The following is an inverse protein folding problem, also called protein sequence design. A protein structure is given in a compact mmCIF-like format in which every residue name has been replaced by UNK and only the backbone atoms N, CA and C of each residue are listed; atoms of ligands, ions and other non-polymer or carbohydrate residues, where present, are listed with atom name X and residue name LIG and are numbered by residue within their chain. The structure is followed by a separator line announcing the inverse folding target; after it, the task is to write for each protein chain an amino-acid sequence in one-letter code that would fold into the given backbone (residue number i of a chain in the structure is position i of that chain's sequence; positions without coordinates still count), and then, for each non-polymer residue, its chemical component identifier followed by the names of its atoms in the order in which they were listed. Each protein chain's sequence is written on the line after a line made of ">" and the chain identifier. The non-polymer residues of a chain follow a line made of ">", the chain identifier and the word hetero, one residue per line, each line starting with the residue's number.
data_IF_152895278231
#
_entry.id   IF_152895278231
#
_cell.length_a   1.000
_cell.length_b   1.000
_cell.length_c   1.000
_cell.angle_alpha   90.00
_cell.angle_beta   90.00
_cell.angle_gamma   90.00
#
_symmetry.space_group_name_H-M   'P 1'
#
loop_
_entity.id
_entity.type
_entity.pdbx_description
1 polymer ?
#
# COMPACT_ATOMS: atom_id res chain seq x y z
N UNK A 1 -41.76 -13.48 -28.60
CA UNK A 1 -40.57 -12.53 -28.65
C UNK A 1 -40.10 -12.51 -26.96
N UNK A 2 -38.35 -12.75 -27.60
CA UNK A 2 -37.86 -12.74 -26.44
C UNK A 2 -38.33 -11.51 -25.37
N UNK A 3 -38.72 -11.62 -23.88
CA UNK A 3 -39.06 -10.86 -22.99
C UNK A 3 -37.39 -10.38 -22.74
N UNK A 4 -36.30 -10.86 -22.44
CA UNK A 4 -34.98 -10.37 -22.87
C UNK A 4 -34.57 -9.59 -24.18
N UNK A 5 -35.09 -9.46 -24.76
CA UNK A 5 -34.10 -8.77 -26.08
C UNK A 5 -34.12 -7.45 -26.28
N UNK A 6 -34.72 -6.79 -25.81
CA UNK A 6 -34.62 -5.56 -25.39
C UNK A 6 -33.48 -5.20 -24.15
N UNK A 7 -33.81 -5.63 -23.00
CA UNK A 7 -32.96 -5.69 -21.92
C UNK A 7 -30.92 -6.68 -22.23
N UNK A 8 -31.11 -7.11 -22.86
CA UNK A 8 -29.24 -7.61 -23.50
C UNK A 8 -29.19 -6.69 -24.43
N UNK A 9 -29.86 -5.94 -25.06
CA UNK A 9 -29.67 -5.23 -26.31
C UNK A 9 -28.90 -3.92 -25.31
N UNK A 10 -29.62 -3.11 -24.17
CA UNK A 10 -29.52 -2.29 -23.18
C UNK A 10 -28.22 -2.74 -22.43
N UNK A 11 -27.95 -4.19 -22.13
CA UNK A 11 -26.89 -4.38 -21.13
C UNK A 11 -25.81 -4.55 -22.03
N UNK A 12 -25.78 -4.49 -23.53
CA UNK A 12 -24.87 -4.85 -24.62
C UNK A 12 -24.11 -3.40 -24.33
N UNK A 13 -25.03 -2.26 -24.69
CA UNK A 13 -24.97 -0.85 -25.03
C UNK A 13 -24.32 -0.17 -23.47
N UNK A 14 -24.82 -0.76 -22.29
CA UNK A 14 -24.17 -0.67 -20.63
C UNK A 14 -22.80 -1.17 -20.79
N UNK A 15 -22.20 -1.98 -21.24
CA UNK A 15 -21.31 -2.90 -21.15
C UNK A 15 -20.24 -2.00 -22.24
N UNK A 16 -20.29 -1.60 -23.36
CA UNK A 16 -19.73 -1.05 -24.38
C UNK A 16 -18.86 0.62 -23.51
N UNK A 17 -20.35 1.05 -23.13
CA UNK A 17 -20.12 2.27 -22.47
C UNK A 17 -18.75 2.29 -21.04
N UNK A 18 -19.50 0.83 -20.62
CA UNK A 18 -18.06 1.11 -19.51
C UNK A 18 -16.83 0.48 -20.29
N UNK A 19 -17.02 -0.29 -21.23
CA UNK A 19 -15.11 -0.81 -21.63
C UNK A 19 -14.65 0.57 -22.34
N UNK A 20 -15.67 1.64 -23.09
CA UNK A 20 -14.91 2.69 -23.07
C UNK A 20 -14.51 3.95 -22.07
N UNK A 21 -15.92 4.07 -21.00
CA UNK A 21 -14.80 4.67 -19.57
C UNK A 21 -12.95 4.10 -19.13
N UNK A 22 -13.35 2.97 -19.22
CA UNK A 22 -11.76 2.27 -19.06
C UNK A 22 -11.17 2.46 -19.66
N UNK A 23 -11.35 2.70 -21.31
CA UNK A 23 -10.48 2.89 -22.25
C UNK A 23 -9.47 4.30 -22.15
N UNK A 24 -11.33 5.42 -21.55
CA UNK A 24 -9.92 7.16 -21.75
C UNK A 24 -9.62 6.81 -20.49
N UNK A 25 -9.81 6.12 -19.12
CA UNK A 25 -9.38 6.07 -17.85
C UNK A 25 -7.72 5.83 -18.10
N UNK A 26 -7.79 4.99 -18.59
CA UNK A 26 -6.11 4.31 -19.48
C UNK A 26 -5.55 5.76 -20.10
N UNK A 27 -6.32 6.14 -21.00
CA UNK A 27 -5.98 7.48 -21.74
C UNK A 27 -5.31 8.43 -21.16
N UNK A 28 -6.28 9.08 -20.00
CA UNK A 28 -5.67 9.91 -19.07
C UNK A 28 -4.66 9.82 -18.41
N UNK A 29 -4.73 8.56 -17.81
CA UNK A 29 -3.50 7.89 -17.19
C UNK A 29 -1.65 8.43 -18.21
N UNK A 30 -2.13 7.79 -19.15
CA UNK A 30 -1.16 7.83 -20.21
C UNK A 30 -0.94 9.26 -20.67
N UNK A 31 -1.65 9.88 -20.80
CA UNK A 31 -1.88 11.86 -20.57
C UNK A 31 -1.08 12.63 -19.77
N UNK A 32 -1.36 11.90 -18.34
CA UNK A 32 -1.13 12.68 -17.48
C UNK A 32 0.54 11.98 -16.99
N UNK A 33 1.44 10.99 -17.72
CA UNK A 33 3.12 10.96 -17.85
C UNK A 33 3.45 11.71 -18.68
N UNK A 34 2.69 11.77 -19.96
CA UNK A 34 3.45 12.27 -20.85
C UNK A 34 3.34 13.80 -20.66
N UNK A 35 2.48 13.93 -19.83
CA UNK A 35 2.33 15.63 -19.07
C UNK A 35 3.84 16.42 -18.44
N UNK A 36 3.39 15.20 -17.57
CA UNK A 36 4.87 15.10 -16.56
C UNK A 36 5.77 15.44 -17.15
N UNK A 37 6.48 14.44 -18.02
CA UNK A 37 7.69 13.89 -18.75
C UNK A 37 8.28 15.32 -19.55
N UNK A 38 7.54 15.84 -20.30
CA UNK A 38 7.00 17.29 -21.36
C UNK A 38 7.58 18.35 -20.77
N UNK A 39 6.50 19.11 -19.57
CA UNK A 39 6.72 19.50 -18.47
C UNK A 39 8.26 19.90 -17.32
N UNK A 40 8.45 18.10 -17.36
CA UNK A 40 9.77 18.82 -16.70
C UNK A 40 11.36 18.85 -18.20
N UNK A 41 10.79 18.50 -18.81
CA UNK A 41 11.84 18.92 -20.11
C UNK A 41 11.54 20.37 -20.85
N UNK A 42 10.20 21.33 -20.68
CA UNK A 42 10.10 22.36 -21.03
C UNK A 42 10.85 23.54 -19.26
N UNK A 43 10.53 23.14 -18.39
CA UNK A 43 11.32 23.14 -17.16
C UNK A 43 12.82 23.68 -17.24
N UNK A 44 13.28 22.19 -17.81
CA UNK A 44 15.32 21.79 -18.18
C UNK A 44 15.52 22.99 -19.54
N UNK A 45 14.71 22.93 -20.41
CA UNK A 45 14.86 23.73 -21.50
C UNK A 45 14.86 25.19 -21.46
N UNK A 46 13.84 25.58 -20.26
CA UNK A 46 14.05 27.08 -19.88
C UNK A 46 15.63 27.20 -18.85
N UNK A 47 15.41 26.28 -18.18
CA UNK A 47 17.12 27.06 -17.59
C UNK A 47 18.42 26.93 -18.52
N UNK A 48 18.03 26.22 -19.34
CA UNK A 48 19.52 26.11 -20.40
C UNK A 48 19.32 27.22 -21.42
N UNK A 49 18.31 27.56 -21.74
CA UNK A 49 18.08 29.13 -22.31
C UNK A 49 17.95 30.30 -22.07
N UNK A 50 17.89 30.19 -20.60
CA UNK A 50 18.53 31.52 -19.23
C UNK A 50 20.17 31.48 -19.02
N UNK A 51 20.61 30.01 -19.14
CA UNK A 51 22.05 30.31 -19.10
C UNK A 51 22.84 30.77 -21.07
N UNK A 52 21.84 30.30 -21.58
CA UNK A 52 22.52 30.59 -23.23
C UNK A 52 22.19 32.50 -23.32
N UNK A 53 21.50 32.96 -22.93
CA UNK A 53 21.05 34.33 -23.07
C UNK A 53 22.10 34.84 -21.82
N UNK A 54 21.93 34.35 -20.77
CA UNK A 54 23.51 35.59 -20.23
C UNK A 54 24.76 34.89 -20.50
N UNK A 55 25.23 34.15 -21.09
CA UNK A 55 26.59 34.11 -21.77
C UNK A 55 26.32 35.18 -22.72
N UNK A 56 25.33 35.49 -23.47
CA UNK A 56 24.90 36.48 -24.69
C UNK A 56 24.99 37.62 -24.48
N UNK A 57 24.68 37.97 -23.43
CA UNK A 57 24.02 39.26 -22.34
C UNK A 57 25.40 39.82 -21.81
N UNK A 58 26.51 38.66 -21.56
CA UNK A 58 28.05 38.70 -20.98
C UNK A 58 28.93 39.04 -21.97
N UNK A 59 28.77 38.62 -23.22
CA UNK A 59 29.30 38.71 -24.33
C UNK A 59 29.06 40.29 -25.06
N UNK A 60 27.57 40.99 -24.64
CA UNK A 60 27.47 42.06 -25.10
C UNK A 60 27.28 43.31 -24.07
N UNK A 61 27.30 43.41 -23.35
CA UNK A 61 27.12 43.90 -22.35
C UNK A 61 28.45 44.17 -21.46
N UNK A 62 29.83 42.92 -21.70
CA UNK A 62 31.60 43.15 -21.43
C UNK A 62 31.93 44.27 -21.81
N UNK A 63 31.86 45.64 -21.72
CA UNK A 63 32.65 46.51 -22.45
C UNK A 63 33.43 47.38 -21.69
N UNK A 64 34.45 47.47 -20.95
CA UNK A 64 35.10 48.60 -20.22
C UNK A 64 36.54 47.80 -20.13
N UNK A 65 36.51 46.58 -19.60
CA UNK A 65 38.50 46.09 -18.93
C UNK A 65 38.71 45.39 -19.86
N UNK A 66 38.30 44.72 -21.05
CA UNK A 66 39.39 43.77 -22.02
C UNK A 66 39.41 44.21 -23.43
N UNK A 67 38.48 45.46 -23.63
CA UNK A 67 38.34 45.61 -25.23
C UNK A 67 39.91 46.87 -25.72
N UNK A 68 41.11 45.70 -25.39
CA UNK A 68 42.26 46.31 -26.12
C UNK A 68 43.18 45.49 -26.72
N UNK A 69 42.39 44.18 -26.84
CA UNK A 69 43.05 43.04 -27.11
C UNK A 69 42.74 42.02 -28.52
N UNK A 70 41.45 41.79 -28.54
CA UNK A 70 40.98 40.67 -29.57
C UNK A 70 39.93 41.11 -29.95
N UNK A 71 39.63 41.44 -30.79
CA UNK A 71 38.35 42.17 -31.52
C UNK A 71 37.62 40.61 -32.58
N UNK A 72 38.65 40.15 -33.36
CA UNK A 72 38.24 38.86 -34.60
C UNK A 72 37.29 38.23 -33.39
N UNK A 73 37.91 37.03 -32.58
CA UNK A 73 37.39 35.71 -32.23
C UNK A 73 36.30 35.79 -31.21
N UNK A 74 35.84 37.09 -30.55
CA UNK A 74 34.84 37.89 -29.73
C UNK A 74 33.21 38.12 -30.58
N UNK A 75 33.55 38.23 -32.10
CA UNK A 75 32.33 38.52 -32.89
C UNK A 75 32.03 37.13 -33.47
N UNK A 76 32.76 36.32 -33.38
CA UNK A 76 32.49 34.79 -33.98
C UNK A 76 31.98 33.78 -32.81
N UNK A 77 32.76 33.90 -31.46
CA UNK A 77 31.96 33.53 -30.07
C UNK A 77 30.61 34.20 -30.02
N UNK A 78 30.39 35.42 -29.80
CA UNK A 78 28.81 36.14 -30.38
C UNK A 78 27.84 35.63 -30.78
N UNK A 79 27.71 35.25 -32.73
CA UNK A 79 27.79 34.96 -33.65
C UNK A 79 27.02 33.59 -32.98
N UNK A 80 28.18 32.44 -32.31
CA UNK A 80 27.25 31.13 -31.72
C UNK A 80 26.67 31.38 -30.76
N UNK A 81 26.80 31.91 -29.79
CA UNK A 81 26.35 32.06 -28.44
C UNK A 81 24.69 32.12 -28.72
N UNK A 82 24.77 33.44 -29.92
CA UNK A 82 23.31 33.64 -30.10
C UNK A 82 22.26 32.66 -31.15
N UNK A 83 23.48 31.80 -31.90
CA UNK A 83 22.55 30.83 -32.81
C UNK A 83 22.04 29.48 -31.48
N UNK A 84 23.14 29.21 -30.49
CA UNK A 84 22.84 28.26 -29.49
C UNK A 84 21.32 28.86 -28.76
N UNK A 85 21.80 30.23 -28.51
CA UNK A 85 20.09 30.50 -27.58
C UNK A 85 18.99 30.55 -28.67
N UNK A 86 19.01 30.94 -30.05
CA UNK A 86 18.03 31.28 -30.81
C UNK A 86 17.17 29.05 -30.72
N UNK A 87 18.52 28.30 -31.42
CA UNK A 87 17.90 27.18 -31.40
C UNK A 87 17.41 26.22 -30.00
N UNK A 88 17.76 26.65 -28.93
CA UNK A 88 17.17 26.56 -27.47
C UNK A 88 15.70 27.10 -27.75
N UNK A 89 15.77 28.03 -27.88
CA UNK A 89 14.47 28.96 -27.83
C UNK A 89 13.58 28.12 -28.46
N UNK A 90 13.40 27.96 -29.92
CA UNK A 90 13.07 27.19 -31.02
C UNK A 90 12.74 25.55 -30.39
N UNK A 91 13.38 24.83 -29.53
CA UNK A 91 13.42 23.59 -29.09
C UNK A 91 12.08 23.58 -27.78
N UNK A 92 12.21 25.00 -26.95
CA UNK A 92 11.11 25.13 -26.18
C UNK A 92 10.17 25.51 -26.48
N UNK A 93 10.67 26.27 -27.63
CA UNK A 93 8.70 26.64 -28.00
C UNK A 93 7.99 25.37 -28.55
N UNK A 94 8.66 24.56 -29.01
CA UNK A 94 8.14 23.48 -29.85
C UNK A 94 7.48 22.24 -28.58
N UNK A 95 8.49 22.44 -27.58
CA UNK A 95 8.12 21.49 -26.38
C UNK A 95 7.11 22.21 -25.63
N UNK A 96 6.58 23.55 -25.38
CA UNK A 96 5.46 23.86 -25.00
C UNK A 96 4.22 23.55 -25.88
N UNK A 97 4.12 24.49 -27.52
CA UNK A 97 3.41 23.35 -28.01
C UNK A 97 2.92 22.11 -27.85
N UNK A 98 3.80 21.01 -27.94
CA UNK A 98 3.51 19.70 -27.43
C UNK A 98 2.74 19.89 -26.02
N UNK A 99 3.07 20.05 -25.51
CA UNK A 99 2.52 20.12 -23.30
C UNK A 99 1.26 20.86 -23.89
N UNK A 100 0.99 22.14 -24.36
CA UNK A 100 -0.49 22.71 -24.38
C UNK A 100 -1.27 21.70 -25.33
N UNK A 101 -0.97 20.93 -26.46
CA UNK A 101 -1.69 19.69 -27.28
C UNK A 101 -2.12 18.68 -26.21
N UNK A 102 -0.97 18.36 -25.48
CA UNK A 102 -1.24 17.40 -24.34
C UNK A 102 -2.35 17.31 -23.55
N UNK A 103 -2.37 18.76 -22.76
CA UNK A 103 -3.06 19.06 -22.41
C UNK A 103 -4.59 19.28 -22.73
N UNK A 104 -5.02 19.93 -23.84
CA UNK A 104 -6.21 20.09 -24.92
C UNK A 104 -6.15 18.19 -24.67
N UNK A 105 -6.00 17.37 -25.30
CA UNK A 105 -6.25 16.05 -25.08
C UNK A 105 -6.56 15.54 -23.84
N UNK A 106 -5.95 15.90 -22.75
CA UNK A 106 -6.59 15.36 -21.35
C UNK A 106 -7.48 15.96 -21.20
N UNK A 107 -7.97 17.97 -21.33
CA UNK A 107 -9.24 17.95 -21.18
C UNK A 107 -10.50 17.42 -21.84
N UNK A 108 -10.45 16.94 -23.33
CA UNK A 108 -11.00 16.55 -24.17
C UNK A 108 -11.24 14.91 -23.25
N UNK A 109 -10.27 14.09 -22.79
CA UNK A 109 -10.44 12.79 -22.05
C UNK A 109 -11.12 12.55 -21.09
N UNK A 110 -11.17 14.51 -19.76
CA UNK A 110 -12.20 14.18 -19.09
C UNK A 110 -13.50 14.62 -19.27
N UNK A 111 -13.30 15.37 -20.44
CA UNK A 111 -15.10 15.42 -20.68
C UNK A 111 -16.01 14.53 -21.15
N UNK A 112 -15.01 13.66 -22.01
CA UNK A 112 -15.66 12.24 -22.42
C UNK A 112 -15.75 11.04 -21.19
N UNK A 113 -14.77 11.29 -20.34
CA UNK A 113 -14.97 10.36 -19.05
C UNK A 113 -16.19 11.26 -18.35
N UNK A 114 -16.40 11.98 -17.79
CA UNK A 114 -17.49 12.75 -16.55
C UNK A 114 -18.56 13.07 -17.64
N UNK A 115 -19.21 12.73 -19.14
CA UNK A 115 -20.15 12.30 -20.04
C UNK A 115 -20.31 10.78 -20.25
N UNK A 116 -19.31 9.82 -19.73
CA UNK A 116 -20.02 8.30 -19.65
C UNK A 116 -19.85 8.38 -17.90
N UNK A 117 -19.57 8.99 -16.85
CA UNK A 117 -20.05 8.89 -15.97
C UNK A 117 -21.21 8.02 -15.30
N UNK A 118 -20.99 7.10 -14.34
CA UNK A 118 -22.28 5.92 -14.07
C UNK A 118 -22.27 5.15 -15.08
N UNK A 119 -21.27 4.97 -15.86
CA UNK A 119 -21.93 3.65 -17.28
C UNK A 119 -21.97 2.58 -15.98
N UNK A 120 -20.99 2.15 -15.00
CA UNK A 120 -20.65 1.05 -14.30
C UNK A 120 -22.28 0.43 -13.56
N UNK A 121 -22.71 1.65 -13.15
CA UNK A 121 -23.88 1.82 -12.17
C UNK A 121 -25.02 1.47 -13.11
N UNK A 122 -24.98 1.95 -14.22
CA UNK A 122 -26.10 1.77 -15.06
C UNK A 122 -26.15 0.60 -15.60
N UNK A 123 -25.07 -0.42 -15.69
CA UNK A 123 -24.58 -2.01 -16.29
C UNK A 123 -25.04 -2.90 -15.06
N UNK A 124 -24.76 -2.48 -13.99
CA UNK A 124 -25.05 -3.14 -12.44
C UNK A 124 -26.54 -3.31 -12.19
N UNK A 125 -27.14 -1.79 -12.29
CA UNK A 125 -28.47 -2.20 -12.42
C UNK A 125 -29.38 -2.68 -13.78
N UNK A 126 -29.11 -2.80 -14.61
CA UNK A 126 -29.57 -3.47 -15.22
C UNK A 126 -28.67 -5.42 -15.78
N UNK A 127 -27.97 -5.52 -15.05
CA UNK A 127 -27.80 -6.84 -14.72
C UNK A 127 -28.79 -7.57 -13.81
N UNK A 128 -29.31 -6.43 -12.75
CA UNK A 128 -29.43 -6.85 -11.03
C UNK A 128 -30.71 -7.26 -11.76
N UNK A 129 -31.67 -5.85 -12.65
CA UNK A 129 -32.96 -6.56 -13.41
C UNK A 129 -33.17 -7.33 -14.16
N UNK A 130 -32.13 -7.75 -14.62
CA UNK A 130 -32.12 -9.29 -15.49
C UNK A 130 -32.48 -10.41 -14.74
N UNK A 131 -31.34 -10.23 -13.53
CA UNK A 131 -31.10 -11.57 -12.21
C UNK A 131 -32.54 -11.26 -12.01
N UNK A 132 -33.22 -10.76 -11.19
CA UNK A 132 -34.75 -10.93 -10.98
C UNK A 132 -35.82 -11.34 -11.82
N UNK A 133 -35.60 -10.89 -12.98
CA UNK A 133 -36.91 -11.15 -14.03
C UNK A 133 -36.51 -13.18 -14.08
N UNK A 134 -35.23 -13.28 -14.34
CA UNK A 134 -34.43 -14.79 -14.07
C UNK A 134 -35.21 -15.31 -13.38
N UNK A 135 -35.03 -15.20 -12.16
CA UNK A 135 -34.96 -15.81 -10.35
C UNK A 135 -36.74 -15.90 -10.60
N UNK A 136 -37.35 -14.93 -10.58
CA UNK A 136 -38.82 -14.96 -10.62
C UNK A 136 -39.54 -15.97 -11.70
N UNK A 137 -39.05 -16.09 -12.90
CA UNK A 137 -39.53 -17.04 -13.94
C UNK A 137 -39.24 -18.44 -13.15
N UNK A 138 -38.21 -18.95 -12.15
CA UNK A 138 -38.00 -19.98 -11.43
C UNK A 138 -37.50 -21.16 -12.64
N UNK A 139 -37.31 -20.94 -13.41
CA UNK A 139 -36.34 -21.97 -14.34
C UNK A 139 -35.09 -22.08 -13.93
N UNK A 140 -34.41 -23.41 -14.06
CA UNK A 140 -33.23 -23.94 -13.90
C UNK A 140 -32.04 -22.82 -14.04
N UNK A 141 -31.92 -21.68 -14.81
CA UNK A 141 -31.37 -20.63 -14.89
C UNK A 141 -31.64 -19.72 -13.14
N UNK A 142 -32.69 -19.39 -13.56
CA UNK A 142 -32.99 -18.40 -11.96
C UNK A 142 -32.64 -19.03 -10.52
N UNK A 143 -32.86 -20.71 -10.98
CA UNK A 143 -32.24 -21.20 -9.42
C UNK A 143 -30.87 -21.69 -9.40
N UNK A 144 -30.58 -21.54 -9.63
CA UNK A 144 -28.89 -21.02 -10.03
C UNK A 144 -28.30 -19.62 -9.96
N UNK A 145 -29.28 -18.98 -10.06
CA UNK A 145 -28.36 -17.52 -10.03
C UNK A 145 -28.43 -17.55 -8.08
N UNK A 146 -29.91 -17.65 -7.84
CA UNK A 146 -30.49 -17.85 -6.61
C UNK A 146 -29.52 -18.30 -5.36
N UNK A 147 -28.69 -20.05 -5.83
CA UNK A 147 -27.55 -20.45 -5.14
C UNK A 147 -26.58 -19.77 -5.25
N UNK A 148 -26.11 -19.09 -6.58
CA UNK A 148 -25.04 -18.83 -7.02
C UNK A 148 -24.85 -17.44 -5.84
N UNK A 149 -25.76 -16.74 -5.42
CA UNK A 149 -25.88 -15.22 -4.82
C UNK A 149 -26.30 -15.55 -3.22
N UNK A 150 -26.71 -16.79 -2.88
CA UNK A 150 -26.14 -17.41 -1.31
C UNK A 150 -24.71 -17.93 -1.09
N UNK A 151 -24.12 -18.54 -2.05
CA UNK A 151 -22.67 -18.70 -2.09
C UNK A 151 -21.75 -17.70 -2.05
N UNK A 152 -21.89 -16.51 -2.77
CA UNK A 152 -21.52 -15.09 -2.67
C UNK A 152 -21.77 -14.85 -1.75
N UNK A 153 -22.70 -14.31 -1.22
CA UNK A 153 -23.09 -13.73 0.32
C UNK A 153 -21.82 -14.49 1.47
N UNK A 154 -22.22 -15.95 1.57
CA UNK A 154 -21.40 -16.37 2.05
C UNK A 154 -19.63 -16.76 1.68
N UNK A 155 -19.19 -16.41 0.94
CA UNK A 155 -17.60 -16.47 0.86
C UNK A 155 -17.81 -15.03 1.16
N UNK A 156 -18.51 -13.98 1.03
CA UNK A 156 -18.27 -12.64 1.46
C UNK A 156 -17.93 -12.61 2.93
N UNK A 157 -19.00 -13.40 3.45
CA UNK A 157 -19.06 -13.07 5.04
C UNK A 157 -17.31 -13.76 5.30
N UNK A 158 -16.85 -14.80 4.88
CA UNK A 158 -16.04 -15.64 5.02
C UNK A 158 -14.36 -15.01 4.91
N UNK A 159 -14.67 -13.76 3.76
CA UNK A 159 -13.72 -12.86 3.72
C UNK A 159 -13.78 -11.93 4.62
N UNK A 160 -14.74 -11.46 5.16
CA UNK A 160 -14.98 -10.46 6.41
C UNK A 160 -14.02 -11.22 7.56
N UNK A 161 -14.32 -12.25 8.03
CA UNK A 161 -14.27 -13.25 9.39
C UNK A 161 -12.57 -13.24 9.00
N UNK A 162 -11.80 -13.43 8.31
CA UNK A 162 -10.60 -13.58 7.65
C UNK A 162 -9.96 -12.18 7.86
N UNK A 163 -10.51 -10.89 6.91
CA UNK A 163 -10.04 -9.80 7.58
C UNK A 163 -9.98 -9.82 9.14
N UNK A 164 -10.82 -9.64 10.22
CA UNK A 164 -11.04 -9.92 10.91
C UNK A 164 -9.80 -10.17 11.71
N UNK A 165 -9.70 -11.09 11.61
CA UNK A 165 -8.70 -12.02 11.97
C UNK A 165 -7.26 -11.78 12.09
N UNK A 166 -6.98 -11.08 10.85
CA UNK A 166 -5.61 -10.74 10.15
C UNK A 166 -5.51 -9.64 10.99
N UNK A 167 -6.64 -8.62 11.15
CA UNK A 167 -6.41 -7.31 11.98
C UNK A 167 -5.65 -7.19 13.27
N UNK A 168 -6.65 -8.62 13.85
CA UNK A 168 -6.37 -9.30 15.28
C UNK A 168 -5.04 -9.62 15.42
N UNK A 169 -4.70 -10.64 14.36
CA UNK A 169 -3.32 -11.18 14.63
C UNK A 169 -2.17 -10.06 14.26
N UNK A 170 -2.42 -8.96 13.37
CA UNK A 170 -1.32 -7.99 13.37
C UNK A 170 -1.17 -7.32 14.57
N UNK A 171 -1.88 -7.09 15.51
CA UNK A 171 -2.18 -6.35 16.80
C UNK A 171 -1.60 -7.29 17.48
N UNK A 172 -1.80 -8.25 17.86
CA UNK A 172 -1.24 -9.35 18.90
C UNK A 172 0.57 -9.73 18.67
N UNK A 173 0.77 -9.85 17.15
CA UNK A 173 2.56 -9.40 16.66
C UNK A 173 2.45 -8.19 16.78
N UNK A 174 2.02 -6.57 16.99
CA UNK A 174 2.63 -5.76 17.46
C UNK A 174 3.10 -5.77 19.18
N UNK A 175 2.15 -5.94 19.80
CA UNK A 175 2.54 -6.46 21.09
C UNK A 175 3.48 -7.34 21.63
N UNK A 176 3.59 -8.71 21.09
CA UNK A 176 4.20 -9.29 21.11
C UNK A 176 5.77 -9.03 21.03
N UNK A 177 5.72 -8.64 19.70
CA UNK A 177 6.78 -8.05 19.31
C UNK A 177 7.38 -6.87 20.60
N UNK A 178 6.32 -5.61 20.72
CA UNK A 178 7.11 -5.47 21.64
C UNK A 178 7.60 -5.62 23.29
N UNK A 179 7.22 -6.90 23.39
CA UNK A 179 7.97 -7.25 24.64
C UNK A 179 8.59 -8.23 24.12
N UNK A 180 9.11 -8.59 22.92
CA UNK A 180 10.13 -9.25 22.53
C UNK A 180 11.60 -8.26 22.95
N UNK A 181 11.13 -7.18 22.22
CA UNK A 181 12.03 -5.74 21.77
C UNK A 181 12.51 -5.37 23.44
N UNK A 182 11.61 -5.24 24.73
CA UNK A 182 11.95 -4.88 25.57
C UNK A 182 12.77 -6.12 26.77
N UNK A 183 12.72 -7.41 26.22
CA UNK A 183 13.53 -8.49 27.03
C UNK A 183 14.79 -8.46 26.27
N UNK A 184 14.88 -8.28 25.14
CA UNK A 184 15.82 -7.55 24.39
C UNK A 184 17.12 -6.74 24.44
N UNK A 185 16.37 -5.24 25.02
CA UNK A 185 17.12 -4.64 25.80
C UNK A 185 17.36 -4.78 27.38
N UNK A 186 16.34 -5.72 27.71
CA UNK A 186 16.90 -6.84 29.09
C UNK A 186 17.78 -7.44 29.55
N UNK A 187 17.94 -8.25 28.12
CA UNK A 187 18.80 -9.04 28.02
C UNK A 187 20.42 -8.64 27.39
N UNK A 188 20.61 -7.43 27.05
CA UNK A 188 21.88 -6.19 26.92
C UNK A 188 22.41 -5.97 27.83
N UNK A 189 21.46 -4.72 28.67
CA UNK A 189 21.78 -4.45 30.00
C UNK A 189 22.09 -5.31 30.95
N UNK A 190 21.84 -6.97 31.20
CA UNK A 190 21.89 -7.99 31.77
C UNK A 190 23.31 -8.63 31.42
N UNK A 191 23.73 -8.69 29.84
CA UNK A 191 25.26 -8.54 29.60
C UNK A 191 26.12 -7.95 29.85
N UNK A 192 25.80 -6.74 30.20
CA UNK A 192 27.17 -5.97 30.22
C UNK A 192 27.41 -5.39 31.86
N UNK A 193 25.79 -5.92 32.70
CA UNK A 193 25.87 -6.09 34.21
C UNK A 193 27.09 -7.42 34.31
N UNK A 194 27.29 -8.40 33.57
CA UNK A 194 28.13 -9.95 33.67
C UNK A 194 29.54 -9.03 33.95
N UNK A 195 29.80 -8.28 32.66
CA UNK A 195 30.90 -7.96 32.20
C UNK A 195 31.52 -6.90 33.39
N UNK A 196 31.25 -6.50 34.83
CA UNK A 196 31.54 -5.89 35.93
C UNK A 196 30.87 -4.10 35.21
N UNK A 197 29.91 -3.99 34.85
CA UNK A 197 29.26 -2.56 34.57
C UNK A 197 28.35 -2.31 35.93
N UNK A 198 29.04 -2.02 36.84
CA UNK A 198 27.66 -2.01 38.05
C UNK A 198 26.50 -0.64 37.55
N UNK A 199 26.05 -0.80 39.28
CA UNK A 199 24.62 0.13 39.44
C UNK A 199 23.68 0.39 38.29
N UNK A 200 24.25 1.04 37.19
CA UNK A 200 23.70 1.73 36.07
C UNK A 200 23.10 0.76 35.51
N UNK A 201 23.80 -0.29 35.01
CA UNK A 201 23.52 -1.70 34.03
C UNK A 201 21.71 -2.05 34.77
N UNK A 202 21.79 -2.23 35.82
CA UNK A 202 20.64 -2.80 36.49
C UNK A 202 19.22 -1.72 36.49
N UNK A 203 19.49 -0.69 36.65
CA UNK A 203 18.46 0.31 36.31
C UNK A 203 18.22 0.57 34.88
N UNK A 204 18.53 0.35 34.05
CA UNK A 204 18.33 -0.01 32.84
C UNK A 204 17.24 -1.22 32.39
N UNK A 205 18.29 -2.26 33.32
CA UNK A 205 17.80 -3.53 33.02
C UNK A 205 16.22 -3.55 33.50
N UNK A 206 15.77 -2.59 34.74
CA UNK A 206 14.62 -2.70 35.25
C UNK A 206 13.67 -2.10 34.56
N UNK A 207 14.04 -0.96 34.58
CA UNK A 207 12.84 0.19 33.66
C UNK A 207 12.37 -1.38 32.07
N UNK A 208 13.30 -2.15 31.39
CA UNK A 208 13.01 -2.55 30.29
C UNK A 208 12.02 -3.91 31.05
N UNK A 209 12.35 -4.62 31.88
CA UNK A 209 11.27 -5.43 32.55
C UNK A 209 10.17 -5.07 32.81
N UNK A 210 10.07 -4.08 33.62
CA UNK A 210 8.90 -3.40 33.92
C UNK A 210 7.92 -3.06 32.87
N UNK A 211 8.79 -2.73 32.02
CA UNK A 211 7.97 -2.73 30.63
C UNK A 211 7.58 -3.56 29.70
N UNK A 212 8.00 -4.21 29.86
CA UNK A 212 8.30 -5.69 29.22
C UNK A 212 6.71 -6.53 30.03
N UNK A 213 6.35 -6.26 31.73
CA UNK A 213 5.59 -7.29 32.19
C UNK A 213 4.23 -6.14 32.03
N UNK A 214 4.42 -4.90 31.74
CA UNK A 214 3.10 -3.74 31.52
C UNK A 214 2.84 -4.34 29.63
N UNK A 215 3.54 -4.39 29.19
CA UNK A 215 3.00 -4.75 27.61
C UNK A 215 3.04 -6.85 27.60
N UNK A 216 3.43 -7.13 28.74
CA UNK A 216 3.00 -8.84 28.35
C UNK A 216 1.20 -8.95 28.34
N UNK A 217 0.29 -8.01 29.20
CA UNK A 217 -0.87 -7.26 29.73
C UNK A 217 -1.35 -7.75 28.35
N UNK A 218 -0.53 -5.94 27.49
CA UNK A 218 -1.27 -5.77 26.51
C UNK A 218 -1.57 -7.11 25.32
N UNK A 219 0.07 -7.59 25.12
CA UNK A 219 -0.05 -8.83 24.53
C UNK A 219 -1.06 -10.40 24.68
N UNK A 220 -1.24 -10.29 25.77
CA UNK A 220 -2.42 -11.36 26.32
C UNK A 220 -4.13 -10.67 25.66
N UNK A 221 -4.33 -10.19 26.27
CA UNK A 221 -5.52 -9.14 25.46
C UNK A 221 -5.71 -9.25 24.35
N UNK A 222 -4.49 -8.70 23.48
CA UNK A 222 -4.58 -8.81 21.67
C UNK A 222 -4.48 -10.61 21.30
N UNK A 223 -3.95 -10.78 21.95
CA UNK A 223 -3.95 -12.87 22.16
C UNK A 223 -5.00 -13.43 21.60
N UNK A 224 -6.12 -13.09 22.92
CA UNK A 224 -7.24 -13.61 23.64
C UNK A 224 -8.78 -13.30 22.58
N UNK A 225 -8.13 -11.59 21.70
CA UNK A 225 -9.00 -11.34 20.94
C UNK A 225 -8.86 -11.73 19.69
N UNK A 226 -7.20 -11.97 19.24
CA UNK A 226 -6.78 -13.07 17.80
C UNK A 226 -7.69 -14.38 18.17
N UNK A 227 -7.33 -15.12 19.16
CA UNK A 227 -7.99 -16.58 19.25
C UNK A 227 -9.40 -16.53 19.52
N UNK A 228 -10.10 -15.41 19.55
CA UNK A 228 -11.91 -15.16 19.21
C UNK A 228 -11.91 -15.27 17.89
N UNK A 229 -11.54 -14.32 17.16
CA UNK A 229 -11.34 -14.08 15.65
C UNK A 229 -11.26 -15.60 14.95
N UNK A 230 -10.04 -15.93 15.24
CA UNK A 230 -9.67 -17.22 14.81
C UNK A 230 -10.92 -18.51 14.93
N UNK A 231 -11.23 -19.08 16.32
CA UNK A 231 -12.68 -19.61 16.39
C UNK A 231 -13.73 -19.52 15.75
N UNK A 232 -14.00 -18.14 15.33
CA UNK A 232 -15.09 -18.12 14.17
C UNK A 232 -14.61 -19.00 12.53
N UNK A 233 -13.35 -18.70 12.63
CA UNK A 233 -13.43 -19.32 11.82
C UNK A 233 -13.10 -21.15 11.76
N UNK A 234 -13.71 -21.06 12.78
CA UNK A 234 -13.45 -22.92 13.33
C UNK A 234 -11.95 -23.04 13.65
N UNK A 235 -11.28 -22.17 13.96
CA UNK A 235 -9.63 -22.79 14.44
C UNK A 235 -9.46 -22.52 16.00
N UNK A 236 -9.57 -23.66 16.91
CA UNK A 236 -9.51 -23.59 18.49
C UNK A 236 -8.31 -23.66 18.69
N UNK A 237 -7.62 -22.12 19.27
CA UNK A 237 -6.61 -22.18 19.93
C UNK A 237 -6.79 -21.40 21.61
N UNK A 238 -5.50 -21.56 22.17
CA UNK A 238 -5.93 -20.34 23.41
C UNK A 238 -4.05 -20.33 23.77
N UNK A 239 -3.50 -19.37 23.28
CA UNK A 239 -2.34 -18.82 23.29
C UNK A 239 -2.15 -18.44 24.67
N UNK A 240 -1.21 -18.45 25.45
CA UNK A 240 -0.82 -18.01 26.41
C UNK A 240 0.78 -17.10 26.75
N UNK A 241 0.74 -16.21 27.10
CA UNK A 241 2.31 -15.61 27.47
C UNK A 241 2.51 -16.38 28.52
N UNK A 242 3.84 -16.38 28.42
CA UNK A 242 5.03 -16.29 29.77
C UNK A 242 5.10 -15.18 30.53
N UNK A 243 4.77 -15.30 31.90
CA UNK A 243 5.07 -14.31 33.04
C UNK A 243 6.10 -13.63 33.10
N UNK A 244 6.30 -12.65 32.80
CA UNK A 244 7.17 -11.97 33.26
C UNK A 244 7.27 -11.33 34.46
N UNK A 245 7.44 -12.06 35.22
CA UNK A 245 7.32 -11.65 36.88
C UNK A 245 8.42 -10.60 37.23
N UNK A 246 8.03 -9.54 37.82
CA UNK A 246 9.41 -8.39 38.08
C UNK A 246 9.42 -8.46 40.28
N UNK A 247 8.71 -9.75 40.50
CA UNK A 247 8.52 -9.48 41.79
C UNK A 247 10.04 -9.67 42.19
N UNK A 248 10.10 -11.05 41.75
CA UNK A 248 11.49 -11.95 42.04
C UNK A 248 12.80 -11.01 41.93
N UNK A 249 12.71 -10.06 40.83
CA UNK A 249 13.88 -9.25 40.93
C UNK A 249 14.07 -8.37 41.99
N UNK A 250 13.10 -7.91 43.25
CA UNK A 250 13.78 -6.78 44.07
C UNK A 250 13.93 -7.89 45.12
N UNK A 251 14.14 -9.07 44.97
CA UNK A 251 14.39 -10.35 46.39
C UNK A 251 15.83 -10.47 46.17
N UNK A 252 16.19 -10.61 44.37
CA UNK A 252 17.35 -10.98 44.25
C UNK A 252 18.81 -10.41 44.28
N UNK A 253 17.91 -8.86 44.34
CA UNK A 253 19.08 -7.77 44.26
C UNK A 253 20.15 -7.88 45.21
N UNK A 254 19.96 -8.40 46.49
CA UNK A 254 21.21 -8.79 47.35
C UNK A 254 22.54 -9.41 47.15
N UNK A 255 22.39 -10.54 46.46
CA UNK A 255 23.23 -11.26 45.99
C UNK A 255 24.11 -11.59 44.94
N UNK A 256 25.35 -11.39 44.78
CA UNK A 256 26.33 -10.60 44.22
C UNK A 256 26.59 -11.06 42.84
N UNK A 257 26.61 -12.53 42.31
CA UNK A 257 27.42 -13.36 41.32
C UNK A 257 26.48 -14.69 40.71
N UNK A 258 26.26 -15.31 41.36
CA UNK A 258 25.26 -16.89 40.95
C UNK A 258 24.05 -16.37 40.60
N UNK A 259 23.52 -15.13 40.97
CA UNK A 259 21.84 -14.98 41.15
C UNK A 259 21.85 -13.73 39.16
N UNK A 260 22.99 -13.76 38.98
CA UNK A 260 22.84 -12.51 37.32
C UNK A 260 22.63 -13.47 36.32
N UNK A 261 23.55 -14.99 36.54
CA UNK A 261 23.54 -16.35 35.64
C UNK A 261 21.83 -16.56 36.03
N UNK A 262 21.58 -16.94 36.70
CA UNK A 262 19.91 -17.21 36.88
C UNK A 262 19.07 -16.27 36.04
N UNK A 263 19.41 -14.73 36.28
CA UNK A 263 18.28 -14.15 36.08
C UNK A 263 18.64 -14.28 34.51
N UNK A 264 19.97 -13.91 34.02
CA UNK A 264 20.09 -13.72 32.48
C UNK A 264 19.54 -15.21 32.14
N UNK A 265 19.31 -16.44 32.60
CA UNK A 265 19.03 -17.29 32.18
C UNK A 265 17.59 -17.30 32.12
N UNK A 266 16.73 -17.08 32.98
CA UNK A 266 15.40 -16.86 33.27
C UNK A 266 14.87 -15.20 31.87
N UNK A 267 15.44 -14.30 31.56
CA UNK A 267 15.55 -13.42 30.53
C UNK A 267 15.43 -14.33 29.28
N UNK A 268 16.24 -15.21 29.01
CA UNK A 268 16.53 -15.58 27.77
C UNK A 268 15.10 -16.87 27.79
N UNK A 269 15.04 -17.34 28.54
CA UNK A 269 13.67 -18.38 28.45
C UNK A 269 12.50 -17.86 28.10
N UNK A 270 11.94 -16.74 29.08
CA UNK A 270 10.88 -15.94 28.52
C UNK A 270 11.08 -15.31 27.23
N UNK A 271 12.33 -14.88 27.07
CA UNK A 271 12.25 -14.44 25.29
C UNK A 271 12.00 -15.26 24.37
N UNK A 272 12.85 -16.68 24.78
CA UNK A 272 12.48 -17.75 23.80
C UNK A 272 11.08 -17.83 22.90
N UNK A 273 10.27 -18.06 24.64
CA UNK A 273 8.74 -18.20 24.53
C UNK A 273 7.70 -17.19 23.74
N UNK A 274 8.53 -16.10 24.18
CA UNK A 274 8.05 -14.80 23.64
C UNK A 274 7.90 -14.99 22.05
N UNK A 275 9.29 -14.92 21.59
CA UNK A 275 9.94 -15.75 20.14
C UNK A 275 8.65 -17.27 19.68
N UNK A 276 8.82 -17.84 19.76
CA UNK A 276 7.97 -18.81 19.48
C UNK A 276 6.34 -18.39 19.21
N UNK A 277 5.93 -17.57 19.95
CA UNK A 277 4.75 -16.78 19.92
C UNK A 277 4.41 -15.81 18.94
N UNK A 278 5.69 -15.19 18.46
CA UNK A 278 5.49 -14.05 17.73
C UNK A 278 5.41 -14.90 15.81
N UNK A 279 6.20 -16.41 16.26
CA UNK A 279 6.51 -16.61 14.77
C UNK A 279 5.11 -17.69 14.92
N UNK A 280 4.60 -17.86 15.21
CA UNK A 280 2.77 -18.89 15.53
C UNK A 280 2.36 -17.60 15.03
N UNK A 281 2.23 -16.26 15.48
CA UNK A 281 1.27 -15.50 14.88
C UNK A 281 1.76 -15.27 13.79
N UNK A 282 3.09 -15.08 13.13
CA UNK A 282 3.40 -15.01 12.22
C UNK A 282 3.35 -16.65 10.67
N UNK A 283 3.20 -17.32 11.63
CA UNK A 283 2.71 -18.75 10.50
C UNK A 283 1.01 -18.64 10.65
N UNK A 284 0.37 -18.24 11.73
CA UNK A 284 -1.08 -17.86 11.52
C UNK A 284 -1.52 -17.18 10.17
N UNK A 285 -0.59 -16.04 10.16
CA UNK A 285 -0.91 -14.83 9.49
C UNK A 285 -0.95 -15.37 8.28
N UNK A 286 0.34 -16.16 7.71
CA UNK A 286 0.52 -16.77 6.32
C UNK A 286 -0.88 -17.22 6.03
N UNK A 287 -1.37 -18.32 6.64
CA UNK A 287 -2.16 -18.71 6.29
C UNK A 287 -3.49 -18.32 6.18
N UNK A 288 -4.25 -17.02 7.37
CA UNK A 288 -4.96 -16.48 6.77
C UNK A 288 -4.69 -15.51 5.43
N UNK A 289 -3.71 -15.37 5.06
CA UNK A 289 -3.73 -14.24 3.76
C UNK A 289 -3.54 -15.41 2.36
N UNK A 290 -3.46 -16.65 2.76
CA UNK A 290 -3.74 -17.62 1.67
C UNK A 290 -4.96 -17.77 2.17
N UNK A 291 -5.79 -18.15 2.93
CA UNK A 291 -7.25 -18.31 2.88
C UNK A 291 -8.42 -17.03 2.09
N UNK A 292 -7.63 -15.71 2.21
CA UNK A 292 -7.61 -14.74 1.76
C UNK A 292 -8.19 -14.78 0.06
N UNK A 293 -6.86 -15.09 -0.05
CA UNK A 293 -6.52 -15.03 -0.98
C UNK A 293 -7.14 -16.33 -2.49
N UNK A 294 -7.43 -17.73 -1.73
CA UNK A 294 -8.91 -18.86 -2.21
C UNK A 294 -10.12 -18.36 -2.09
N UNK A 295 -10.45 -17.85 -1.01
CA UNK A 295 -11.62 -17.02 -1.38
C UNK A 295 -12.04 -15.96 -2.38
N UNK A 296 -11.07 -14.93 -2.21
CA UNK A 296 -11.28 -14.23 -3.19
C UNK A 296 -11.06 -14.25 -4.89
N UNK A 297 -10.63 -15.72 -4.55
CA UNK A 297 -10.49 -16.66 -6.43
C UNK A 297 -12.03 -16.95 -6.34
N UNK A 298 -12.29 -17.74 -5.47
CA UNK A 298 -13.62 -18.28 -5.40
C UNK A 298 -15.20 -17.26 -5.92
N UNK A 299 -14.68 -16.49 -5.33
CA UNK A 299 -16.02 -15.03 -5.31
C UNK A 299 -15.50 -15.05 -6.79
N UNK A 300 -14.46 -14.31 -7.42
CA UNK A 300 -14.34 -13.84 -8.60
C UNK A 300 -14.94 -15.19 -9.71
N UNK A 301 -14.54 -16.61 -9.25
CA UNK A 301 -14.78 -17.41 -10.33
C UNK A 301 -16.52 -17.54 -9.76
N UNK A 302 -16.74 -17.62 -9.05
CA UNK A 302 -18.25 -17.32 -8.40
C UNK A 302 -19.38 -15.86 -9.68
N UNK A 303 -18.67 -14.72 -9.59
CA UNK A 303 -19.00 -14.06 -10.43
C UNK A 303 -18.87 -14.09 -11.73
N UNK A 304 -18.06 -14.79 -12.18
CA UNK A 304 -17.95 -14.73 -13.78
C UNK A 304 -19.09 -15.77 -14.06
N UNK A 305 -19.12 -16.76 -13.21
CA UNK A 305 -20.42 -17.71 -13.32
C UNK A 305 -21.68 -17.25 -13.27
N UNK A 306 -22.04 -16.10 -12.54
CA UNK A 306 -23.68 -15.76 -12.71
C UNK A 306 -23.38 -14.73 -13.68
N UNK A 307 -22.00 -14.07 -14.01
CA UNK A 307 -22.13 -13.17 -15.23
C UNK A 307 -22.41 -14.16 -16.92
N UNK A 308 -21.49 -15.41 -16.76
CA UNK A 308 -22.22 -16.30 -17.83
C UNK A 308 -23.47 -16.35 -17.93
N UNK A 309 -24.22 -16.75 -16.78
CA UNK A 309 -25.39 -17.05 -16.72
C UNK A 309 -26.58 -15.89 -16.93
N UNK A 310 -26.02 -14.55 -16.64
CA UNK A 310 -26.49 -13.18 -17.12
C UNK A 310 -26.64 -13.17 -18.48
N UNK A 311 -25.13 -13.55 -19.95
CA UNK A 311 -24.95 -13.36 -20.62
C UNK A 311 -25.93 -14.33 -21.53
N UNK A 312 -26.24 -15.72 -21.46
CA UNK A 312 -26.90 -16.73 -22.21
C UNK A 312 -27.77 -16.51 -21.66
#
# INVERSE_FOLDING_TARGET
>A
MDPFEDLDRRLREAHDRVRWFDHLAARRSSLGRQIREVADLVTELEQQLAKERRDVERLEGGLSAFMARLTGSREERLTRERAEAALAGERLDGQRARLEALTGDLGETERDLAATAGAADDYQRLLSEKERLLVERGDQRGRRLMELSGLMADTQADLREHDEAVQAGKAAGQWVGHVLTQLEHARGASTWDMLGGGVFADAVEREHLVTADQATWQAQQALDTFARELADLGWAVRPKMPEVDTRWFADVFFDNIITDALKHQRINRTRTAVAEMSAWIDDSLRTLAQGQADLTRRLGDLTGEREHLLAT
#
